data_IF_822979227755
#
_entry.id   IF_822979227755
#
_cell.length_a   1.000
_cell.length_b   1.000
_cell.length_c   1.000
_cell.angle_alpha   90.00
_cell.angle_beta   90.00
_cell.angle_gamma   90.00
#
_symmetry.space_group_name_H-M   'P 1'
#
loop_
_entity.id
_entity.type
_entity.pdbx_description
1 polymer ?
#
# COMPACT_ATOMS: atom_id res chain seq x y z
N UNK A 1 7.79 6.92 16.04
CA UNK A 1 6.60 6.15 15.74
C UNK A 1 5.15 7.53 14.95
N UNK A 2 5.28 8.84 15.49
CA UNK A 2 4.80 10.08 14.50
C UNK A 2 4.93 10.15 13.62
N UNK A 3 6.50 10.53 12.82
CA UNK A 3 7.05 10.56 11.82
C UNK A 3 6.66 9.83 10.73
N UNK A 4 6.69 8.49 10.70
CA UNK A 4 6.09 7.57 10.11
C UNK A 4 4.62 7.68 9.14
N UNK A 5 3.62 7.73 9.81
CA UNK A 5 2.32 7.97 10.18
C UNK A 5 2.17 10.05 9.01
N UNK A 6 3.12 10.65 9.74
CA UNK A 6 3.12 11.84 8.32
C UNK A 6 3.60 11.69 7.54
N UNK A 7 4.91 11.08 7.35
CA UNK A 7 5.23 10.56 5.77
C UNK A 7 4.66 10.60 5.14
N UNK A 8 3.76 9.05 5.51
CA UNK A 8 2.45 7.97 4.44
C UNK A 8 1.41 9.22 4.24
N UNK A 9 1.14 10.11 5.04
CA UNK A 9 0.02 10.85 5.09
C UNK A 9 0.36 12.08 3.59
N UNK A 10 1.18 12.63 4.06
CA UNK A 10 2.57 13.41 3.14
C UNK A 10 1.86 13.41 1.82
N UNK A 11 2.54 11.66 1.42
CA UNK A 11 3.23 11.31 0.46
C UNK A 11 1.63 10.70 0.08
N UNK A 12 0.64 10.77 -0.03
CA UNK A 12 -0.96 10.02 0.12
C UNK A 12 -1.19 11.58 -0.60
N UNK A 13 -1.31 12.55 0.27
CA UNK A 13 -1.79 13.94 -0.34
C UNK A 13 -1.09 13.72 -2.04
N UNK A 14 0.03 13.68 -1.62
CA UNK A 14 1.34 14.12 -2.48
C UNK A 14 0.71 13.09 -4.09
N UNK A 15 0.01 12.07 -3.92
CA UNK A 15 -0.44 11.19 -4.82
C UNK A 15 -1.61 11.77 -5.27
N UNK A 16 -2.53 11.83 -4.30
CA UNK A 16 -3.97 12.19 -4.93
C UNK A 16 -3.66 13.43 -5.46
N UNK A 17 -3.08 14.71 -5.32
CA UNK A 17 -2.42 15.82 -5.70
C UNK A 17 -2.32 16.15 -7.20
N UNK A 18 -1.41 14.73 -8.14
CA UNK A 18 -1.56 15.12 -9.22
C UNK A 18 -1.11 13.93 -10.12
N UNK A 19 -1.14 13.78 -11.21
CA UNK A 19 -0.34 13.37 -12.21
C UNK A 19 0.45 12.06 -12.12
N UNK A 20 0.77 11.67 -11.33
CA UNK A 20 2.04 11.58 -10.70
C UNK A 20 2.45 9.87 -10.95
N UNK A 21 3.03 10.30 -12.28
CA UNK A 21 3.62 9.16 -13.02
C UNK A 21 4.66 8.80 -11.96
N UNK A 22 5.25 7.86 -11.09
CA UNK A 22 6.03 8.20 -10.37
C UNK A 22 6.84 6.82 -11.03
N UNK A 23 8.22 7.16 -11.15
CA UNK A 23 9.07 5.83 -11.59
C UNK A 23 8.59 4.52 -11.08
N UNK A 24 9.03 3.26 -11.93
CA UNK A 24 8.79 2.21 -11.25
C UNK A 24 9.23 1.76 -10.19
N UNK A 25 10.67 1.99 -10.17
CA UNK A 25 11.75 1.56 -8.89
C UNK A 25 11.24 2.15 -8.08
N UNK A 26 11.04 3.66 -7.85
CA UNK A 26 10.21 4.22 -6.45
C UNK A 26 8.94 3.72 -6.23
N UNK A 27 7.95 3.43 -6.96
CA UNK A 27 6.56 2.53 -7.13
C UNK A 27 6.75 1.64 -6.22
N UNK A 28 7.89 0.47 -6.87
CA UNK A 28 8.27 -0.93 -6.15
C UNK A 28 8.11 -0.63 -5.01
N UNK A 29 9.63 -0.05 -4.69
CA UNK A 29 9.66 0.41 -2.66
C UNK A 29 9.16 0.92 -2.02
N UNK A 30 7.99 1.97 -2.71
CA UNK A 30 6.69 2.41 -1.69
C UNK A 30 5.81 1.11 -2.07
N UNK A 31 5.69 0.17 -2.36
CA UNK A 31 5.01 -1.14 -2.51
C UNK A 31 5.86 -2.09 -1.44
N UNK A 32 6.86 -2.11 -1.50
CA UNK A 32 7.34 -2.88 -0.78
C UNK A 32 7.12 -2.35 1.09
N UNK A 33 7.74 -1.56 0.90
CA UNK A 33 7.94 -0.47 2.29
C UNK A 33 6.42 -0.54 3.21
N UNK A 34 5.37 -0.01 2.05
CA UNK A 34 3.82 0.28 2.82
C UNK A 34 3.20 -1.30 3.17
N UNK A 35 3.49 -2.54 2.04
CA UNK A 35 3.23 -3.83 2.43
C UNK A 35 3.73 -4.34 3.56
N UNK A 36 4.97 -4.29 3.98
CA UNK A 36 5.54 -4.27 5.23
C UNK A 36 5.68 -4.06 5.96
N UNK A 37 4.71 -2.60 6.35
CA UNK A 37 4.35 -2.58 7.11
C UNK A 37 3.02 -2.86 7.96
N UNK A 38 2.21 -3.40 6.67
CA UNK A 38 1.05 -4.14 6.93
C UNK A 38 0.67 -5.34 7.79
N UNK A 39 2.33 -6.11 6.95
CA UNK A 39 2.51 -7.29 7.60
C UNK A 39 3.13 -7.58 8.76
N UNK A 40 3.86 -6.38 9.40
CA UNK A 40 4.43 -6.40 10.60
C UNK A 40 3.59 -6.89 12.03
N UNK A 41 4.44 -8.13 12.36
CA UNK A 41 3.67 -8.47 13.27
C UNK A 41 3.78 -7.83 14.87
N UNK A 42 4.93 -7.41 14.55
CA UNK A 42 5.26 -5.96 16.21
C UNK A 42 6.00 -4.81 15.78
N UNK A 43 5.68 -4.04 16.52
CA UNK A 43 6.40 -2.75 16.45
C UNK A 43 5.61 -1.68 15.59
N UNK A 44 4.67 -1.91 14.85
CA UNK A 44 3.52 -1.22 13.62
C UNK A 44 2.50 -0.84 14.38
N UNK A 45 2.01 0.40 14.77
CA UNK A 45 0.79 0.94 15.41
C UNK A 45 -0.23 0.33 14.07
N UNK A 46 -1.13 0.13 14.83
CA UNK A 46 -2.56 0.14 13.81
C UNK A 46 -2.67 1.54 13.23
N UNK A 47 -2.06 2.60 13.12
CA UNK A 47 -1.93 4.12 12.80
C UNK A 47 -1.01 3.87 11.59
N UNK A 48 -0.07 3.58 11.57
CA UNK A 48 0.68 3.13 10.54
C UNK A 48 0.66 2.67 9.76
N UNK A 49 0.03 1.42 9.90
CA UNK A 49 -0.77 0.21 9.07
C UNK A 49 -1.61 0.64 8.20
N UNK A 50 -2.86 2.20 8.79
CA UNK A 50 -4.02 2.48 7.66
C UNK A 50 -3.32 3.09 7.06
N UNK A 51 -2.22 4.41 7.31
CA UNK A 51 -1.69 5.36 6.30
C UNK A 51 -0.88 4.59 5.48
N UNK A 52 -0.15 3.18 5.43
CA UNK A 52 0.06 2.78 4.68
C UNK A 52 -0.45 1.31 3.39
N UNK A 53 -1.73 1.38 4.28
CA UNK A 53 -2.84 0.82 3.61
C UNK A 53 -3.52 2.30 2.29
N UNK A 54 -3.69 3.38 3.09
CA UNK A 54 -4.59 4.44 1.65
C UNK A 54 -3.40 5.22 1.26
N UNK A 55 -1.76 4.62 1.27
CA UNK A 55 -1.00 5.07 0.19
C UNK A 55 -1.27 3.95 -0.67
N UNK A 56 -1.02 2.84 -0.41
CA UNK A 56 -1.28 1.70 -1.35
C UNK A 56 -2.36 1.92 -2.75
N UNK A 57 -3.69 2.21 -1.85
CA UNK A 57 -5.09 3.15 -2.65
C UNK A 57 -4.74 4.25 -3.43
N UNK A 58 -4.22 5.13 -2.90
CA UNK A 58 -3.37 6.14 -3.60
C UNK A 58 -2.90 5.85 -4.53
N UNK A 59 -1.57 4.48 -4.76
CA UNK A 59 -0.80 4.60 -5.93
C UNK A 59 -1.42 3.70 -6.86
N UNK A 60 -2.79 3.08 -6.23
CA UNK A 60 -3.87 2.15 -7.47
C UNK A 60 -4.45 3.04 -8.38
N UNK A 61 -4.54 4.36 -7.77
CA UNK A 61 -5.43 5.51 -8.90
C UNK A 61 -4.85 5.29 -9.42
N UNK A 62 -3.67 5.72 -9.91
CA UNK A 62 -3.25 5.97 -11.05
C UNK A 62 -1.67 4.65 -11.44
N UNK A 63 -2.13 4.04 -10.73
CA UNK A 63 -1.13 2.28 -11.44
C UNK A 63 -1.89 1.11 -10.99
N UNK A 64 -3.02 1.03 -11.02
CA UNK A 64 -4.12 0.12 -10.73
C UNK A 64 -3.46 -1.51 -10.72
N UNK A 65 -3.37 -1.80 -12.13
CA UNK A 65 -2.65 -2.88 -12.46
C UNK A 65 -1.28 -3.31 -12.06
N UNK A 66 -0.14 -2.29 -12.12
CA UNK A 66 1.10 -2.67 -11.27
C UNK A 66 0.87 -2.73 -9.56
N UNK A 67 0.22 -2.15 -9.34
CA UNK A 67 -0.25 -1.91 -7.82
C UNK A 67 0.04 -3.44 -7.46
N UNK A 68 -1.54 -4.15 -8.09
CA UNK A 68 -2.24 -5.29 -8.08
C UNK A 68 -1.17 -6.45 -7.95
N UNK A 69 -0.64 -6.48 -9.45
CA UNK A 69 0.54 -7.57 -9.54
C UNK A 69 1.53 -7.64 -8.54
N UNK A 70 1.90 -6.39 -8.24
CA UNK A 70 3.51 -6.24 -6.93
C UNK A 70 2.96 -7.09 -5.48
N UNK A 71 1.41 -6.64 -5.23
CA UNK A 71 0.80 -7.04 -3.77
C UNK A 71 0.45 -8.64 -4.20
N UNK A 72 0.37 -9.16 -5.13
CA UNK A 72 -0.09 -10.26 -5.37
C UNK A 72 1.08 -11.25 -5.26
N UNK A 73 2.32 -10.58 -5.94
CA UNK A 73 3.49 -10.83 -5.71
C UNK A 73 4.13 -11.52 -4.24
N UNK A 74 3.78 -10.37 -3.61
CA UNK A 74 4.07 -10.19 -1.70
C UNK A 74 3.31 -11.31 -1.10
N UNK A 75 2.08 -11.58 -1.72
CA UNK A 75 1.48 -12.22 -0.81
C UNK A 75 1.69 -14.12 -1.41
N UNK A 76 2.05 -14.03 -2.46
CA UNK A 76 2.35 -15.34 -3.17
C UNK A 76 3.72 -15.85 -2.36
N UNK A 77 4.75 -14.84 -2.31
CA UNK A 77 5.97 -15.48 -1.69
C UNK A 77 5.63 -15.79 -0.38
N UNK A 78 4.86 -15.40 0.67
CA UNK A 78 4.25 -15.54 1.95
C UNK A 78 4.29 -17.68 2.00
N UNK A 79 3.55 -17.61 1.48
CA UNK A 79 2.87 -19.57 1.62
C UNK A 79 2.31 -20.10 2.41
N UNK A 80 1.49 -19.14 2.75
CA UNK A 80 0.29 -18.90 4.09
C UNK A 80 -0.60 -18.48 3.47
N UNK A 81 -1.92 -18.88 4.28
CA UNK A 81 -3.63 -18.33 3.99
C UNK A 81 -3.23 -16.56 4.10
N UNK A 82 -3.55 -15.67 3.25
CA UNK A 82 -3.05 -13.93 3.63
C UNK A 82 -4.47 -13.63 4.35
N UNK A 83 -3.70 -12.90 5.59
CA UNK A 83 -4.11 -12.57 6.66
C UNK A 83 -5.67 -11.23 5.68
N UNK A 84 -6.83 -11.50 6.37
CA UNK A 84 -7.83 -11.03 6.07
C UNK A 84 -8.22 -9.25 6.03
N UNK A 85 -7.03 -8.49 6.56
CA UNK A 85 -6.47 -7.31 6.30
C UNK A 85 -6.00 -6.99 4.36
N UNK A 86 -5.39 -8.21 4.05
CA UNK A 86 -5.07 -8.05 3.06
C UNK A 86 -6.21 -7.97 1.98
N UNK A 87 -7.40 -9.08 2.23
CA UNK A 87 -8.52 -9.02 1.18
C UNK A 87 -9.38 -7.75 1.49
N UNK A 88 -9.15 -7.27 3.13
CA UNK A 88 -10.07 -5.84 3.10
C UNK A 88 -9.25 -5.00 1.96
N UNK A 89 -8.20 -4.87 1.81
CA UNK A 89 -7.22 -3.81 1.10
C UNK A 89 -7.71 -4.01 -0.11
N UNK A 90 -7.55 -5.23 -0.63
CA UNK A 90 -8.03 -5.58 -2.14
C UNK A 90 -9.39 -5.57 -2.67
N UNK A 91 -9.87 -5.72 -1.46
CA UNK A 91 -11.86 -4.95 -1.77
C UNK A 91 -12.20 -4.21 -1.81
N UNK A 92 -11.00 -3.23 -0.97
CA UNK A 92 -11.43 -1.33 -0.94
C UNK A 92 -10.95 -1.41 -3.07
N UNK A 93 -9.89 -1.49 -3.01
CA UNK A 93 -9.34 -1.70 -4.63
C UNK A 93 -10.37 -1.71 -5.62
N UNK A 94 -10.74 -3.35 -5.85
CA UNK A 94 -11.73 -3.13 -6.53
C UNK A 94 -13.07 -2.79 -6.24
N UNK A 95 -13.29 -2.50 -5.15
CA UNK A 95 -14.65 -1.43 -5.19
C UNK A 95 -14.54 0.17 -5.95
N UNK A 96 -13.10 0.60 -5.60
CA UNK A 96 -13.12 1.78 -5.55
C UNK A 96 -13.22 2.38 -6.86
N UNK A 97 -12.37 0.92 -7.82
CA UNK A 97 -11.92 0.99 -9.36
C UNK A 97 -12.21 0.23 -10.35
N UNK A 98 -12.87 -0.91 -10.20
CA UNK A 98 -13.49 -2.03 -10.82
C UNK A 98 -15.04 -1.81 -11.07
#
# INVERSE_FOLDING_TARGET
QGDRVQNYRQLESALQGGDSRLPSGLLNRLIAEASGDIRAAQGVTNNVRTAASDILVALAGSHFHFVMSELQGHLKAMGGTPEEFVFVTLGKLASSYG
#
